data_IF_804637800727
#
_entry.id   IF_804637800727
#
_cell.length_a   1.000
_cell.length_b   1.000
_cell.length_c   1.000
_cell.angle_alpha   90.00
_cell.angle_beta   90.00
_cell.angle_gamma   90.00
#
_symmetry.space_group_name_H-M   'P 1'
#
loop_
_entity.id
_entity.type
_entity.pdbx_description
1 polymer ?
#
# COMPACT_ATOMS: atom_id res chain seq x y z
N UNK A 1 34.77 -5.68 7.71
CA UNK A 1 33.31 -6.17 7.05
C UNK A 1 33.76 -6.51 5.32
N UNK A 2 33.41 -7.74 4.74
CA UNK A 2 33.04 -7.77 3.34
C UNK A 2 32.43 -6.97 2.81
N UNK A 3 32.22 -6.11 1.54
CA UNK A 3 31.27 -5.62 0.61
C UNK A 3 30.47 -6.33 0.79
N UNK A 4 29.94 -7.88 0.04
CA UNK A 4 28.90 -8.46 0.04
C UNK A 4 28.25 -8.55 1.24
N UNK A 5 29.20 -8.67 2.56
CA UNK A 5 28.11 -8.34 4.20
C UNK A 5 27.50 -7.08 4.31
N UNK A 6 28.73 -5.95 3.71
CA UNK A 6 27.62 -4.34 4.06
C UNK A 6 27.16 -4.07 3.30
N UNK A 7 26.64 -4.47 1.77
CA UNK A 7 25.47 -4.86 0.52
C UNK A 7 24.46 -5.22 1.57
N UNK A 8 24.36 -6.61 1.90
CA UNK A 8 23.49 -7.70 2.51
C UNK A 8 22.85 -7.13 3.58
N UNK A 9 23.37 -6.22 4.44
CA UNK A 9 22.84 -5.43 5.34
C UNK A 9 22.17 -4.34 5.17
N UNK A 10 22.67 -3.30 4.58
CA UNK A 10 22.03 -2.37 3.60
C UNK A 10 20.61 -2.77 3.26
N UNK A 11 20.81 -3.73 2.39
CA UNK A 11 19.50 -4.54 1.66
C UNK A 11 18.50 -5.04 2.33
N UNK A 12 18.97 -5.18 3.73
CA UNK A 12 17.43 -5.61 4.36
C UNK A 12 16.98 -4.61 5.30
N UNK A 13 17.63 -3.61 5.38
CA UNK A 13 17.34 -2.26 6.15
C UNK A 13 16.35 -1.79 4.80
N UNK A 14 16.62 -1.85 3.80
CA UNK A 14 15.82 -1.52 3.08
C UNK A 14 14.75 -1.80 2.40
N UNK A 15 14.72 -3.33 3.01
CA UNK A 15 13.13 -3.82 2.60
C UNK A 15 12.69 -3.80 3.97
N UNK A 16 12.42 -3.31 4.67
CA UNK A 16 12.30 -3.35 6.33
C UNK A 16 11.85 -1.54 6.05
N UNK A 17 12.33 -0.85 5.65
CA UNK A 17 12.19 0.80 5.67
C UNK A 17 10.85 0.60 4.05
N UNK A 18 10.89 -0.39 3.26
CA UNK A 18 10.46 0.40 2.05
C UNK A 18 8.70 -0.57 2.47
N UNK A 19 8.75 -1.78 3.56
CA UNK A 19 7.46 -2.14 3.95
C UNK A 19 7.00 -1.66 5.13
N UNK A 20 7.59 -0.45 5.85
CA UNK A 20 6.95 0.61 6.68
C UNK A 20 6.15 1.24 5.74
N UNK A 21 6.96 2.29 4.52
CA UNK A 21 6.43 3.40 3.99
C UNK A 21 5.24 2.82 3.02
N UNK A 22 5.21 1.34 2.61
CA UNK A 22 4.05 1.09 2.06
C UNK A 22 2.83 1.06 2.81
N UNK A 23 3.28 0.52 4.22
CA UNK A 23 2.07 0.70 5.36
C UNK A 23 1.86 1.82 5.67
N UNK A 24 2.33 2.44 5.65
CA UNK A 24 2.28 4.03 6.42
C UNK A 24 1.47 4.81 5.28
N UNK A 25 1.67 4.81 4.21
CA UNK A 25 0.48 5.10 2.94
C UNK A 25 -0.20 4.59 2.78
N UNK A 26 -0.60 3.06 2.88
CA UNK A 26 -1.44 1.87 3.29
C UNK A 26 -2.50 2.45 4.06
N UNK A 27 -2.13 2.91 5.23
CA UNK A 27 -2.86 3.80 6.73
C UNK A 27 -3.27 5.33 6.55
N UNK A 28 -2.66 5.63 5.74
CA UNK A 28 -3.14 7.07 5.05
C UNK A 28 -4.66 7.20 4.15
N UNK A 29 -4.36 6.12 3.45
CA UNK A 29 -5.14 5.66 2.51
C UNK A 29 -6.50 4.90 2.72
N UNK A 30 -6.59 4.92 4.12
CA UNK A 30 -7.42 4.25 4.94
C UNK A 30 -7.60 2.79 4.48
N UNK A 31 -6.58 1.90 3.83
CA UNK A 31 -6.95 0.49 3.70
C UNK A 31 -6.93 0.11 4.81
N UNK A 32 -8.06 -1.20 4.35
CA UNK A 32 -8.41 -1.93 5.57
C UNK A 32 -7.70 -3.45 5.39
N UNK A 33 -8.33 -4.19 6.52
CA UNK A 33 -7.66 -5.62 6.37
C UNK A 33 -7.69 -6.40 5.33
N UNK A 34 -8.52 -6.14 4.57
CA UNK A 34 -8.61 -6.98 3.54
C UNK A 34 -7.37 -6.38 2.20
N UNK A 35 -7.74 -5.07 2.29
CA UNK A 35 -6.42 -4.51 1.36
C UNK A 35 -5.20 -4.26 1.99
N UNK A 36 -4.97 -4.20 3.02
CA UNK A 36 -3.33 -4.47 4.10
C UNK A 36 -3.07 -6.02 3.27
N UNK A 37 -3.77 -6.97 3.54
CA UNK A 37 -3.56 -8.23 3.24
C UNK A 37 -3.12 -8.41 1.52
N UNK A 38 -3.88 -8.04 0.77
CA UNK A 38 -3.26 -7.86 -0.76
C UNK A 38 -2.50 -6.94 -0.94
N UNK A 39 -2.15 -5.80 -0.26
CA UNK A 39 -0.92 -5.02 -0.19
C UNK A 39 0.25 -6.12 0.40
N UNK A 40 0.42 -6.96 1.09
CA UNK A 40 1.00 -7.81 1.47
C UNK A 40 1.43 -8.84 0.71
N UNK A 41 0.50 -9.15 0.16
CA UNK A 41 0.29 -10.35 -0.95
C UNK A 41 1.81 -10.04 -2.21
N UNK A 42 0.70 -8.68 -3.26
CA UNK A 42 1.38 -8.51 -4.01
C UNK A 42 3.01 -7.70 -3.93
N UNK A 43 3.29 -7.46 -2.34
CA UNK A 43 4.68 -7.30 -2.10
C UNK A 43 5.52 -8.49 -2.23
N UNK A 44 5.43 -9.68 -1.62
CA UNK A 44 5.67 -10.72 -1.06
C UNK A 44 5.73 -11.75 -2.75
N UNK A 45 5.22 -11.61 -3.61
CA UNK A 45 4.90 -12.01 -4.88
C UNK A 45 6.70 -11.32 -5.85
N UNK A 46 7.42 -10.32 -5.07
CA UNK A 46 8.53 -9.80 -5.85
C UNK A 46 9.64 -10.77 -5.07
N UNK A 47 10.84 -10.96 -5.30
CA UNK A 47 12.22 -10.71 -3.81
C UNK A 47 12.26 -9.97 -3.76
N UNK A 48 12.62 -10.09 -2.31
CA UNK A 48 13.53 -9.18 -1.34
C UNK A 48 14.76 -8.34 -2.06
N UNK A 49 14.99 -6.86 -1.83
CA UNK A 49 16.19 -6.39 -2.14
C UNK A 49 17.91 -7.76 -1.89
N UNK A 50 17.36 -8.24 -0.54
CA UNK A 50 18.40 -9.23 0.11
C UNK A 50 18.46 -10.36 -0.87
N UNK A 51 17.61 -10.92 -1.15
CA UNK A 51 17.51 -11.90 -1.60
C UNK A 51 18.04 -11.90 -3.57
N UNK A 52 17.88 -11.05 -3.89
CA UNK A 52 18.49 -10.42 -5.13
C UNK A 52 20.10 -9.90 -4.92
N UNK A 53 20.55 -9.46 -3.82
CA UNK A 53 21.51 -8.90 -3.65
C UNK A 53 22.42 -10.16 -2.92
N UNK A 54 21.94 -11.39 -2.17
CA UNK A 54 22.35 -12.55 -1.60
C UNK A 54 22.42 -13.23 -2.72
N UNK A 55 22.10 -13.30 -4.27
CA UNK A 55 21.92 -14.53 -5.44
C UNK A 55 21.05 -15.49 -5.18
N UNK A 56 20.13 -15.37 -3.89
CA UNK A 56 19.14 -16.13 -3.28
C UNK A 56 17.66 -16.77 -4.45
N UNK A 57 17.12 -15.25 -5.17
CA UNK A 57 16.59 -15.40 -5.84
C UNK A 57 16.52 -16.09 -7.10
N UNK A 58 16.24 -17.18 -7.09
CA UNK A 58 15.62 -18.00 -8.44
C UNK A 58 14.21 -17.56 -8.98
N UNK A 59 14.66 -16.59 -9.89
CA UNK A 59 13.01 -15.60 -11.01
C UNK A 59 12.86 -16.75 -11.51
N UNK A 60 11.33 -17.22 -11.17
CA UNK A 60 10.06 -17.75 -12.03
C UNK A 60 9.56 -16.72 -12.89
N UNK A 61 9.66 -17.13 -14.34
CA UNK A 61 9.17 -16.47 -14.87
C UNK A 61 7.27 -16.34 -15.18
N UNK A 62 6.87 -15.58 -15.43
CA UNK A 62 5.39 -15.87 -15.38
C UNK A 62 4.83 -16.99 -16.63
N UNK A 63 4.20 -17.68 -16.13
CA UNK A 63 3.37 -18.85 -16.62
C UNK A 63 2.21 -18.82 -17.24
N UNK A 64 2.34 -18.41 -18.34
CA UNK A 64 0.91 -17.99 -19.00
C UNK A 64 -0.22 -19.51 -19.17
N UNK A 65 -0.89 -19.87 -18.17
CA UNK A 65 -1.57 -20.93 -18.45
C UNK A 65 -3.18 -21.44 -18.63
N UNK A 66 -3.52 -21.02 -19.86
CA UNK A 66 -5.20 -21.12 -19.77
C UNK A 66 -5.70 -21.81 -19.06
N UNK A 67 -6.86 -21.89 -19.20
CA UNK A 67 -7.63 -23.01 -18.24
C UNK A 67 -8.13 -24.27 -19.20
N UNK A 68 -8.01 -25.76 -18.73
CA UNK A 68 -9.01 -26.39 -19.32
C UNK A 68 -9.56 -27.18 -18.46
N UNK A 69 -10.47 -27.86 -18.50
CA UNK A 69 -11.50 -28.41 -17.44
C UNK A 69 -11.31 -29.82 -17.77
N UNK A 70 -10.58 -30.88 -16.37
CA UNK A 70 -11.40 -32.22 -16.09
C UNK A 70 -11.70 -32.90 -14.87
N UNK A 71 -12.30 -32.63 -14.36
CA UNK A 71 -12.65 -33.44 -12.89
C UNK A 71 -11.87 -34.65 -12.31
N UNK A 72 -11.45 -34.63 -10.94
CA UNK A 72 -12.30 -35.77 -10.50
C UNK A 72 -12.42 -35.39 -8.25
N UNK A 73 -13.16 -36.08 -8.02
CA UNK A 73 -13.26 -35.89 -6.34
C UNK A 73 -12.27 -37.19 -6.13
N UNK A 74 -11.96 -36.85 -4.55
CA UNK A 74 -12.41 -37.93 -3.81
C UNK A 74 -12.21 -37.35 -2.42
N UNK A 75 -12.50 -37.72 -1.49
CA UNK A 75 -12.67 -37.23 0.18
C UNK A 75 -11.76 -38.43 0.79
N UNK A 76 -10.70 -37.85 1.72
CA UNK A 76 -11.25 -38.40 3.36
C UNK A 76 -9.73 -37.73 4.33
N UNK A 77 -9.62 -38.36 5.16
CA UNK A 77 -8.96 -37.63 6.42
C UNK A 77 -7.66 -38.11 6.97
N UNK A 78 -6.66 -37.38 7.37
CA UNK A 78 -5.66 -37.21 8.62
C UNK A 78 -5.41 -38.68 9.07
N UNK A 79 -4.18 -39.30 9.78
CA UNK A 79 -4.00 -39.46 10.52
C UNK A 79 -2.49 -38.84 11.30
N UNK A 80 -2.69 -38.56 12.42
CA UNK A 80 -0.99 -38.09 13.42
C UNK A 80 -0.42 -39.19 13.14
N UNK A 81 1.01 -38.67 13.69
CA UNK A 81 1.97 -39.73 14.50
C UNK A 81 2.26 -39.01 16.06
N UNK A 82 2.13 -40.27 16.80
CA UNK A 82 2.57 -39.64 18.75
C UNK A 82 3.70 -40.43 18.95
N UNK A 83 4.53 -39.50 19.62
CA UNK A 83 5.30 -40.24 20.50
C UNK A 83 5.54 -39.17 21.94
N UNK A 84 6.10 -40.29 22.65
CA UNK A 84 5.90 -40.55 24.33
C UNK A 84 6.76 -39.14 24.75
N UNK A 85 6.57 -38.40 25.85
CA UNK A 85 6.53 -38.55 27.37
C UNK A 85 7.86 -38.85 28.04
N UNK A 86 7.92 -38.14 28.61
CA UNK A 86 8.88 -37.74 29.78
C UNK A 86 8.65 -36.89 31.18
N UNK A 87 8.28 -37.00 32.32
CA UNK A 87 7.86 -36.52 33.10
C UNK A 87 9.14 -35.56 34.31
N UNK A 88 9.04 -34.25 35.01
CA UNK A 88 9.03 -33.65 35.62
C UNK A 88 8.17 -33.03 36.50
N UNK A 89 8.30 -32.41 37.49
CA UNK A 89 7.21 -32.07 37.86
C UNK A 89 7.84 -30.49 38.86
N UNK A 90 6.59 -29.12 38.78
CA UNK A 90 6.66 -28.27 40.10
C UNK A 90 5.66 -26.97 39.45
N UNK A 91 4.66 -27.09 40.99
CA UNK A 91 4.08 -26.07 41.45
C UNK A 91 4.13 -25.27 40.72
N UNK A 92 2.53 -24.02 40.62
CA UNK A 92 2.07 -22.65 40.77
C UNK A 92 1.88 -21.98 41.72
N UNK A 93 1.90 -20.25 41.95
CA UNK A 93 0.89 -19.61 41.54
C UNK A 93 1.44 -18.66 41.05
N UNK A 94 0.84 -17.32 41.17
CA UNK A 94 -0.18 -16.71 41.15
C UNK A 94 -0.76 -15.93 40.72
N UNK A 95 -2.20 -15.38 40.44
CA UNK A 95 -2.72 -13.81 40.06
C UNK A 95 -2.37 -12.65 40.29
N UNK A 96 -2.74 -11.70 39.30
CA UNK A 96 -2.70 -10.30 38.86
C UNK A 96 -3.48 -9.64 38.26
N UNK A 97 -4.40 -8.99 38.25
CA UNK A 97 -5.07 -8.73 36.83
C UNK A 97 -5.02 -7.08 37.03
N UNK A 98 -4.94 -6.41 35.73
CA UNK A 98 -5.53 -4.89 35.65
C UNK A 98 -5.52 -4.87 33.65
N UNK A 99 -6.62 -4.06 33.33
CA UNK A 99 -7.33 -3.44 33.47
C UNK A 99 -8.36 -2.15 32.48
N UNK A 100 -9.29 -2.63 31.75
CA UNK A 100 -9.93 -1.69 30.79
C UNK A 100 -9.38 -1.51 29.22
N UNK A 101 -9.45 -1.08 28.34
CA UNK A 101 -10.63 -0.68 28.30
C UNK A 101 -10.99 0.14 27.19
N UNK A 102 -12.61 -0.56 26.29
CA UNK A 102 -13.48 0.61 25.18
C UNK A 102 -12.46 1.31 24.52
N UNK A 103 -12.47 0.84 23.23
CA UNK A 103 -13.17 2.03 21.83
C UNK A 103 -13.79 0.79 20.68
N UNK A 104 -14.98 0.50 19.94
CA UNK A 104 -15.96 1.17 20.43
C UNK A 104 -16.19 2.23 19.33
N UNK A 105 -15.51 2.11 18.03
CA UNK A 105 -15.62 3.21 16.91
C UNK A 105 -17.36 3.69 16.26
N UNK A 106 -17.17 4.94 16.05
CA UNK A 106 -18.70 5.07 15.65
C UNK A 106 -18.91 7.20 14.93
N UNK A 107 -18.31 7.15 13.72
CA UNK A 107 -18.89 8.29 12.91
C UNK A 107 -17.47 9.27 12.90
N UNK A 108 -16.76 9.08 11.37
CA UNK A 108 -17.62 9.11 10.44
C UNK A 108 -16.68 9.80 9.57
N UNK A 109 -17.18 9.34 8.01
CA UNK A 109 -16.33 10.06 6.34
C UNK A 109 -15.32 9.09 6.37
N UNK A 110 -14.70 8.68 5.60
CA UNK A 110 -14.83 8.62 3.87
C UNK A 110 -13.74 10.21 3.55
N UNK A 111 -12.81 9.81 2.83
CA UNK A 111 -12.77 9.44 1.78
C UNK A 111 -11.86 9.37 0.52
N UNK A 112 -11.82 8.98 -0.22
CA UNK A 112 -10.56 7.87 -0.97
C UNK A 112 -9.23 8.61 -1.89
N UNK A 113 -7.92 7.52 -1.51
CA UNK A 113 -6.66 8.06 -2.24
C UNK A 113 -6.90 8.02 -3.69
N UNK A 114 -8.36 8.22 -4.53
CA UNK A 114 -7.98 8.67 -5.78
C UNK A 114 -7.92 10.25 -6.53
N UNK A 115 -6.51 10.35 -6.38
CA UNK A 115 -6.47 11.75 -6.90
C UNK A 115 -7.87 12.09 -8.14
N UNK A 116 -8.27 12.79 -7.49
CA UNK A 116 -9.59 13.20 -8.07
C UNK A 116 -8.88 14.70 -8.79
N UNK A 117 -9.64 14.83 -10.18
CA UNK A 117 -9.60 15.87 -10.90
C UNK A 117 -10.54 17.22 -10.42
N UNK A 118 -9.41 18.20 -9.81
CA UNK A 118 -10.53 19.19 -9.22
C UNK A 118 -11.23 20.05 -9.76
N UNK A 119 -11.76 19.76 -11.60
CA UNK A 119 -12.27 20.52 -12.54
C UNK A 119 -13.27 19.81 -13.05
N UNK A 120 -13.26 18.76 -12.81
CA UNK A 120 -13.91 17.14 -13.83
C UNK A 120 -14.81 16.29 -12.79
N UNK A 121 -13.87 16.11 -11.50
CA UNK A 121 -14.07 14.92 -10.02
C UNK A 121 -13.64 13.87 -10.94
N UNK A 122 -13.49 13.23 -11.83
CA UNK A 122 -13.10 11.89 -12.40
C UNK A 122 -11.29 12.06 -11.79
N UNK A 123 -11.38 10.49 -12.04
CA UNK A 123 -9.98 9.76 -11.74
C UNK A 123 -9.81 9.33 -13.05
N UNK A 124 -8.74 9.51 -14.31
CA UNK A 124 -8.79 8.31 -15.24
C UNK A 124 -6.97 8.30 -16.01
N UNK A 125 -7.25 7.30 -16.19
CA UNK A 125 -5.76 6.68 -17.38
C UNK A 125 -4.79 6.64 -16.34
N UNK A 126 -3.55 6.05 -17.13
CA UNK A 126 -2.60 5.74 -16.92
C UNK A 126 -1.36 6.51 -17.64
N UNK A 127 -1.98 7.18 -18.42
CA UNK A 127 -1.25 8.22 -19.19
C UNK A 127 -1.44 9.57 -19.89
N UNK A 128 -2.56 10.46 -19.02
CA UNK A 128 -2.87 11.60 -18.97
C UNK A 128 -2.21 12.39 -18.61
N UNK A 129 -1.64 13.34 -18.72
CA UNK A 129 -1.04 14.95 -18.68
C UNK A 129 -1.86 15.55 -16.93
N UNK A 130 -1.55 15.68 -16.02
CA UNK A 130 -1.85 16.57 -15.22
C UNK A 130 -0.86 17.59 -14.49
N UNK A 131 -1.46 18.43 -14.12
CA UNK A 131 -0.58 19.90 -13.38
C UNK A 131 -1.69 19.97 -12.03
N UNK A 132 -0.34 20.65 -11.09
CA UNK A 132 -0.89 21.10 -9.55
C UNK A 132 -0.98 22.37 -9.86
N UNK A 133 -2.04 22.88 -8.96
CA UNK A 133 -1.76 24.44 -8.74
C UNK A 133 -1.70 24.97 -7.44
N UNK A 134 -0.32 25.91 -7.17
CA UNK A 134 0.36 26.45 -6.10
C UNK A 134 -0.26 26.96 -5.13
N UNK A 135 -1.80 27.37 -5.26
CA UNK A 135 -2.52 28.18 -4.54
C UNK A 135 -3.68 27.54 -4.06
N UNK A 136 -3.90 26.18 -4.28
CA UNK A 136 -4.99 25.26 -3.70
C UNK A 136 -4.79 23.92 -3.50
N UNK A 137 -3.32 23.72 -4.07
CA UNK A 137 -2.53 22.35 -3.88
C UNK A 137 -3.52 21.21 -4.43
N UNK A 138 -4.97 21.25 -5.55
CA UNK A 138 -5.65 20.23 -6.20
C UNK A 138 -5.05 20.04 -7.61
N UNK A 139 -5.09 18.84 -8.34
CA UNK A 139 -4.48 18.74 -9.41
C UNK A 139 -5.51 18.41 -10.30
N UNK A 140 -4.98 18.85 -11.34
CA UNK A 140 -5.96 18.85 -12.93
C UNK A 140 -5.44 18.22 -13.88
N UNK A 141 -6.39 17.40 -14.54
CA UNK A 141 -5.92 16.98 -15.47
C UNK A 141 -5.77 18.56 -16.78
N UNK A 142 -5.18 18.23 -17.81
CA UNK A 142 -4.40 19.41 -18.51
C UNK A 142 -5.48 19.91 -19.75
N UNK A 143 -6.00 18.81 -19.77
CA UNK A 143 -7.61 19.31 -20.91
C UNK A 143 -8.04 20.15 -20.10
N UNK A 144 -8.68 19.69 -18.67
CA UNK A 144 -9.77 20.43 -18.06
C UNK A 144 -9.30 21.70 -17.71
N UNK A 145 -8.25 21.95 -17.56
CA UNK A 145 -7.53 23.34 -17.28
C UNK A 145 -7.08 24.03 -18.59
N UNK A 146 -7.35 23.83 -20.41
CA UNK A 146 -6.59 24.28 -21.06
C UNK A 146 -4.84 24.12 -21.20
N UNK A 147 -4.11 23.69 -20.13
CA UNK A 147 -2.74 23.55 -20.17
C UNK A 147 -2.57 22.67 -20.71
N UNK A 148 -1.31 22.49 -21.92
CA UNK A 148 -0.86 21.21 -22.64
C UNK A 148 0.62 21.17 -21.65
N UNK A 149 1.44 19.83 -22.24
CA UNK A 149 2.60 19.38 -21.33
C UNK A 149 3.99 20.43 -21.79
N UNK A 150 3.99 20.68 -23.11
CA UNK A 150 4.94 21.81 -23.23
C UNK A 150 4.40 23.02 -22.85
N UNK A 151 3.17 24.10 -22.73
CA UNK A 151 3.20 25.09 -22.29
C UNK A 151 3.47 25.18 -20.99
N UNK A 152 3.23 23.56 -19.81
CA UNK A 152 3.83 23.60 -18.54
C UNK A 152 5.05 23.05 -18.39
N UNK A 153 6.28 22.86 -19.06
CA UNK A 153 7.39 22.89 -19.14
C UNK A 153 7.93 24.61 -19.04
N UNK A 154 7.42 25.70 -19.27
CA UNK A 154 7.57 26.97 -19.36
C UNK A 154 6.62 27.74 -18.11
N UNK A 155 5.77 26.81 -17.24
CA UNK A 155 5.03 27.24 -15.89
C UNK A 155 5.89 27.30 -14.70
N UNK A 156 6.64 28.86 -13.92
CA UNK A 156 7.58 28.31 -13.13
C UNK A 156 6.02 28.27 -11.34
N UNK A 157 4.79 28.73 -11.75
CA UNK A 157 4.00 29.02 -10.59
C UNK A 157 2.52 28.80 -11.83
N UNK A 158 1.64 27.76 -11.47
CA UNK A 158 0.20 27.47 -11.53
C UNK A 158 -0.90 27.59 -11.21
N UNK A 159 -1.38 28.85 -11.43
CA UNK A 159 -2.88 28.94 -10.61
C UNK A 159 -4.20 28.56 -11.33
N UNK A 160 -4.88 27.70 -11.30
CA UNK A 160 -6.21 27.00 -11.52
C UNK A 160 -7.13 28.43 -12.28
N UNK A 161 -7.96 28.38 -12.62
CA UNK A 161 -9.01 28.90 -13.33
C UNK A 161 -9.55 29.81 -11.73
N UNK A 162 -10.22 28.83 -10.71
CA UNK A 162 -10.99 29.04 -9.97
C UNK A 162 -9.74 29.87 -8.66
N UNK A 163 -8.90 29.78 -8.61
CA UNK A 163 -8.09 30.63 -7.74
C UNK A 163 -7.00 31.83 -9.12
N UNK A 164 -7.65 31.79 -10.01
CA UNK A 164 -7.35 33.11 -10.79
C UNK A 164 -8.21 34.12 -10.97
N UNK A 165 -9.67 33.54 -10.73
CA UNK A 165 -10.45 34.60 -10.50
C UNK A 165 -11.31 35.11 -8.82
N UNK A 166 -10.49 34.12 -7.99
CA UNK A 166 -11.18 34.43 -6.76
C UNK A 166 -10.77 35.41 -5.87
N UNK A 167 -9.98 36.86 -6.51
CA UNK A 167 -9.23 37.83 -5.52
C UNK A 167 -11.10 39.00 -5.49
N UNK A 168 -11.97 38.06 -4.92
CA UNK A 168 -13.13 38.46 -4.30
C UNK A 168 -14.00 37.25 -3.70
N UNK A 169 -14.12 37.38 -2.48
CA UNK A 169 -15.12 36.77 -1.81
C UNK A 169 -14.79 34.88 -1.52
N UNK A 170 -15.26 34.45 -0.71
CA UNK A 170 -16.21 34.91 0.89
C UNK A 170 -17.69 33.96 1.01
N UNK A 171 -17.63 33.11 1.84
CA UNK A 171 -18.80 32.55 2.98
C UNK A 171 -19.55 32.86 1.94
N UNK A 172 -20.68 31.18 1.89
CA UNK A 172 -21.98 30.66 1.85
C UNK A 172 -22.21 30.10 1.01
N UNK A 173 -22.99 29.15 1.36
CA UNK A 173 -23.58 28.80 2.61
C UNK A 173 -24.27 27.44 3.21
#
# INVERSE_FOLDING_TARGET
MQEKDWLSMVAVHSDAWLLSVAFYFGARFGFDKSDRKRLFGMINELPTIFDVVSGKSKTKAPTNNNHSNSKSKSNNKMPKPQLKEEDHEDEAPDAGEDGGGAAGGGGGGEEHGDTLCGACGDNYGQDEFWIGCDMCEKWFHGKCVKITPAKAEHIKQYKCPSCMGANGGGSGS
#
